data_IF_760271120647
#
_entry.id   IF_760271120647
#
_cell.length_a   1.000
_cell.length_b   1.000
_cell.length_c   1.000
_cell.angle_alpha   90.00
_cell.angle_beta   90.00
_cell.angle_gamma   90.00
#
_symmetry.space_group_name_H-M   'P 1'
#
loop_
_entity.id
_entity.type
_entity.pdbx_description
1 polymer ?
#
# COMPACT_ATOMS: atom_id res chain seq x y z
N UNK A 1 -15.60 -16.96 7.27
CA UNK A 1 -15.91 -16.32 5.47
C UNK A 1 -15.29 -17.18 4.84
N UNK A 2 -15.56 -18.23 3.93
CA UNK A 2 -16.14 -19.47 3.45
C UNK A 2 -14.83 -18.84 2.16
N UNK A 3 -13.88 -19.02 2.05
CA UNK A 3 -13.17 -18.86 0.71
C UNK A 3 -13.29 -19.17 -0.29
N UNK A 4 -13.71 -18.64 -1.79
CA UNK A 4 -13.98 -19.20 -3.08
C UNK A 4 -13.39 -20.24 -3.43
N UNK A 5 -13.73 -21.16 -4.41
CA UNK A 5 -12.91 -22.44 -4.46
C UNK A 5 -11.44 -22.20 -5.51
N UNK A 6 -11.46 -20.80 -6.03
CA UNK A 6 -10.61 -20.46 -6.98
C UNK A 6 -9.76 -19.55 -5.70
N UNK A 7 -9.99 -19.72 -3.86
CA UNK A 7 -8.95 -19.26 -3.57
C UNK A 7 -8.22 -20.57 -2.66
N UNK A 8 -8.61 -21.71 -2.66
CA UNK A 8 -8.59 -22.35 -2.31
C UNK A 8 -7.23 -23.24 -3.10
N UNK A 9 -5.91 -23.48 -2.03
CA UNK A 9 -4.80 -24.05 -2.52
C UNK A 9 -5.03 -25.93 -2.62
N UNK A 10 -4.96 -26.47 -3.42
CA UNK A 10 -4.72 -27.91 -3.82
C UNK A 10 -3.61 -28.19 -4.48
N UNK A 11 -2.16 -28.89 -3.71
CA UNK A 11 -1.26 -29.49 -3.74
C UNK A 11 -0.31 -28.08 -3.71
N UNK A 12 -0.71 -26.67 -3.07
CA UNK A 12 -0.19 -25.48 -3.49
C UNK A 12 -0.26 -24.77 -4.27
N UNK A 13 -1.29 -25.25 -5.38
CA UNK A 13 -1.25 -24.42 -6.67
C UNK A 13 -2.88 -23.95 -6.54
N UNK A 14 -3.00 -22.62 -6.65
CA UNK A 14 -4.47 -21.82 -6.51
C UNK A 14 -5.19 -22.28 -7.56
N UNK A 15 -6.45 -22.54 -6.58
CA UNK A 15 -7.93 -23.31 -7.81
C UNK A 15 -7.93 -22.41 -9.06
N UNK A 16 -7.63 -21.02 -9.00
CA UNK A 16 -7.84 -20.19 -10.12
C UNK A 16 -6.41 -20.81 -11.63
N UNK A 17 -5.36 -20.99 -10.74
CA UNK A 17 -4.35 -21.44 -11.77
C UNK A 17 -4.90 -22.89 -12.28
N UNK A 18 -5.41 -24.26 -11.56
CA UNK A 18 -6.09 -24.74 -12.09
C UNK A 18 -6.72 -24.94 -13.16
N UNK A 19 -8.36 -23.77 -13.10
CA UNK A 19 -8.88 -23.85 -13.64
C UNK A 19 -8.56 -23.30 -15.23
N UNK A 20 -7.55 -22.16 -14.91
CA UNK A 20 -7.11 -21.83 -16.36
C UNK A 20 -5.90 -22.91 -16.83
N UNK A 21 -5.38 -23.52 -16.02
CA UNK A 21 -4.98 -24.87 -17.18
C UNK A 21 -5.67 -25.59 -17.71
N UNK A 22 -7.18 -26.26 -17.18
CA UNK A 22 -7.46 -27.02 -17.82
C UNK A 22 -8.37 -25.90 -19.12
N UNK A 23 -8.78 -24.65 -19.03
CA UNK A 23 -9.05 -24.22 -19.53
C UNK A 23 -8.54 -23.83 -20.76
N UNK A 24 -6.94 -23.79 -20.69
CA UNK A 24 -6.28 -23.21 -21.93
C UNK A 24 -6.25 -25.18 -22.33
N UNK A 25 -6.25 -26.19 -21.96
CA UNK A 25 -5.84 -27.66 -22.58
C UNK A 25 -7.34 -27.63 -23.32
N UNK A 26 -8.83 -27.23 -22.74
CA UNK A 26 -9.92 -27.71 -23.61
C UNK A 26 -10.08 -26.39 -24.61
N UNK A 27 -8.98 -25.08 -24.59
CA UNK A 27 -9.82 -23.88 -25.46
C UNK A 27 -8.72 -24.56 -26.47
N UNK A 28 -7.68 -25.18 -26.45
CA UNK A 28 -7.10 -24.90 -27.70
C UNK A 28 -7.05 -26.74 -28.36
N UNK A 29 -7.48 -27.85 -27.50
CA UNK A 29 -8.54 -28.89 -28.04
C UNK A 29 -9.37 -28.46 -29.29
N UNK A 30 -10.86 -27.97 -28.69
CA UNK A 30 -11.61 -27.39 -29.41
C UNK A 30 -11.50 -26.92 -30.29
N UNK A 31 -10.30 -25.55 -30.40
CA UNK A 31 -9.89 -25.37 -31.24
C UNK A 31 -8.91 -25.77 -32.71
N UNK A 32 -8.43 -26.74 -32.43
CA UNK A 32 -8.08 -27.83 -33.07
C UNK A 32 -8.87 -28.47 -33.80
N UNK A 33 -10.10 -29.07 -32.89
CA UNK A 33 -11.05 -30.23 -33.83
C UNK A 33 -12.01 -29.17 -34.41
N UNK A 34 -11.98 -28.02 -34.72
CA UNK A 34 -12.75 -26.72 -35.35
C UNK A 34 -11.91 -27.01 -36.78
N UNK A 35 -10.69 -26.39 -36.44
CA UNK A 35 -9.88 -26.22 -37.82
C UNK A 35 -9.75 -28.24 -38.34
N UNK A 36 -9.30 -28.53 -37.55
CA UNK A 36 -9.65 -30.68 -38.24
C UNK A 36 -11.09 -30.49 -38.87
N UNK A 37 -12.52 -30.20 -38.71
CA UNK A 37 -13.56 -30.00 -39.15
C UNK A 37 -13.84 -29.30 -40.45
N UNK A 38 -12.84 -28.03 -40.15
CA UNK A 38 -13.28 -27.55 -41.73
C UNK A 38 -12.12 -27.85 -42.60
N UNK A 39 -11.10 -28.41 -42.08
CA UNK A 39 -10.42 -29.20 -43.16
C UNK A 39 -11.11 -30.05 -44.19
N UNK A 40 -11.78 -30.95 -42.95
CA UNK A 40 -12.79 -31.80 -44.01
C UNK A 40 -13.61 -31.72 -44.87
N UNK A 41 -13.97 -30.15 -45.38
CA UNK A 41 -14.77 -29.78 -45.94
C UNK A 41 -14.80 -29.62 -47.39
N UNK A 42 -12.86 -29.73 -47.36
CA UNK A 42 -12.42 -29.68 -49.24
C UNK A 42 -12.68 -30.73 -49.43
N UNK A 43 -13.10 -32.41 -48.74
CA UNK A 43 -12.66 -34.26 -49.44
C UNK A 43 -13.93 -34.73 -49.38
N UNK A 44 -15.21 -34.00 -48.34
CA UNK A 44 -16.30 -34.88 -48.35
C UNK A 44 -17.52 -33.86 -48.41
N UNK A 45 -18.58 -34.34 -49.38
CA UNK A 45 -19.36 -33.59 -49.49
C UNK A 45 -20.65 -33.56 -48.18
N UNK A 46 -20.55 -34.74 -47.61
CA UNK A 46 -21.50 -35.21 -46.10
C UNK A 46 -20.58 -34.92 -44.84
N UNK A 47 -20.56 -33.75 -44.93
CA UNK A 47 -20.36 -33.21 -42.99
C UNK A 47 -21.07 -34.17 -42.11
N UNK A 48 -20.48 -34.55 -41.16
CA UNK A 48 -20.89 -34.95 -40.22
C UNK A 48 -21.36 -33.54 -39.43
N UNK A 49 -21.97 -33.32 -38.08
CA UNK A 49 -22.19 -32.69 -37.36
C UNK A 49 -20.87 -32.22 -36.51
N UNK A 50 -20.77 -30.57 -36.61
CA UNK A 50 -19.59 -29.95 -36.06
C UNK A 50 -18.86 -30.21 -34.64
N UNK A 51 -19.69 -30.73 -33.91
CA UNK A 51 -19.67 -31.59 -32.80
C UNK A 51 -20.75 -33.32 -32.48
N UNK A 52 -19.59 -33.75 -32.71
CA UNK A 52 -19.72 -35.81 -32.36
C UNK A 52 -18.71 -35.70 -31.02
N UNK A 53 -19.48 -36.11 -30.24
CA UNK A 53 -18.73 -36.28 -28.76
C UNK A 53 -17.64 -37.47 -29.08
N UNK A 54 -17.83 -38.40 -29.66
CA UNK A 54 -16.85 -39.05 -29.71
C UNK A 54 -15.68 -39.55 -30.73
N UNK A 55 -16.11 -38.80 -31.73
CA UNK A 55 -15.05 -38.36 -33.07
C UNK A 55 -14.25 -36.97 -31.78
N UNK A 56 -15.13 -36.19 -31.27
CA UNK A 56 -13.65 -35.17 -30.51
C UNK A 56 -13.18 -35.83 -29.90
N UNK A 57 -13.23 -36.68 -29.00
CA UNK A 57 -12.74 -37.24 -28.34
C UNK A 57 -11.69 -38.36 -28.52
N UNK A 58 -11.69 -38.85 -29.77
CA UNK A 58 -11.07 -39.86 -30.71
C UNK A 58 -9.65 -38.96 -31.09
N UNK A 59 -10.40 -37.95 -31.75
CA UNK A 59 -9.33 -37.01 -33.25
C UNK A 59 -8.80 -36.28 -31.95
N UNK A 60 -9.21 -35.80 -31.16
CA UNK A 60 -8.80 -34.58 -30.18
C UNK A 60 -8.23 -34.60 -28.92
N UNK A 61 -9.37 -35.66 -27.93
CA UNK A 61 -9.24 -35.63 -26.81
C UNK A 61 -8.27 -36.59 -25.58
N UNK A 62 -8.22 -37.29 -26.75
CA UNK A 62 -6.55 -38.34 -25.74
C UNK A 62 -5.55 -37.50 -26.39
N UNK A 63 -5.17 -36.96 -27.21
CA UNK A 63 -3.78 -36.38 -27.60
C UNK A 63 -3.90 -35.14 -26.37
N UNK A 64 -4.60 -34.46 -26.14
CA UNK A 64 -4.49 -32.81 -25.31
C UNK A 64 -4.73 -33.40 -23.96
N UNK A 65 -5.28 -34.64 -23.39
CA UNK A 65 -5.32 -35.55 -22.51
C UNK A 65 -4.09 -35.94 -22.19
N UNK A 66 -3.24 -36.40 -22.85
CA UNK A 66 -1.91 -37.14 -22.48
C UNK A 66 -0.79 -36.04 -22.84
N UNK A 67 -1.65 -34.65 -23.17
CA UNK A 67 -0.42 -33.51 -23.04
C UNK A 67 -0.07 -33.11 -21.78
N UNK A 68 -1.47 -32.52 -21.53
CA UNK A 68 -1.71 -32.32 -19.92
C UNK A 68 -1.24 -33.31 -19.02
N UNK A 69 -1.33 -34.58 -19.14
CA UNK A 69 -0.68 -35.12 -17.79
C UNK A 69 1.16 -35.00 -18.27
N UNK A 70 1.68 -34.89 -19.45
CA UNK A 70 2.60 -34.70 -19.77
C UNK A 70 3.35 -34.01 -18.83
N UNK A 71 2.61 -32.68 -19.12
CA UNK A 71 3.08 -31.36 -18.64
C UNK A 71 3.10 -30.99 -17.01
N UNK A 72 2.06 -31.84 -16.12
CA UNK A 72 2.55 -31.74 -15.12
C UNK A 72 3.37 -31.86 -14.35
N UNK A 73 4.13 -33.14 -14.66
CA UNK A 73 5.54 -33.30 -14.28
C UNK A 73 6.73 -32.66 -14.33
N UNK A 74 6.79 -32.09 -15.37
CA UNK A 74 7.59 -30.71 -16.03
C UNK A 74 7.66 -30.03 -15.48
N UNK A 75 6.48 -29.31 -15.15
CA UNK A 75 6.17 -28.04 -14.45
C UNK A 75 6.70 -28.15 -12.74
N UNK A 76 5.55 -29.33 -12.24
CA UNK A 76 6.25 -29.19 -11.10
C UNK A 76 8.09 -29.57 -10.66
N UNK A 77 9.18 -29.82 -11.83
CA UNK A 77 10.22 -29.96 -11.71
C UNK A 77 10.46 -28.87 -11.76
N UNK A 78 10.16 -27.68 -12.35
CA UNK A 78 10.79 -26.58 -13.12
C UNK A 78 10.43 -25.26 -12.22
N UNK A 79 9.01 -25.48 -11.36
CA UNK A 79 8.54 -24.22 -11.05
C UNK A 79 7.91 -24.41 -9.28
N UNK A 80 8.70 -25.98 -8.96
CA UNK A 80 8.56 -26.10 -7.62
C UNK A 80 9.72 -26.82 -7.38
N UNK A 81 10.23 -28.13 -8.06
CA UNK A 81 11.64 -28.65 -7.39
C UNK A 81 12.93 -27.88 -7.52
N UNK A 82 13.04 -26.95 -8.77
CA UNK A 82 13.89 -26.39 -8.92
C UNK A 82 13.29 -24.73 -9.02
N UNK A 83 12.46 -24.70 -7.94
CA UNK A 83 12.62 -22.83 -7.57
C UNK A 83 13.47 -21.83 -7.34
N UNK A 84 14.54 -22.09 -6.63
CA UNK A 84 15.61 -21.63 -6.54
C UNK A 84 16.55 -21.56 -7.56
N UNK A 85 16.77 -22.38 -8.70
CA UNK A 85 17.83 -21.88 -9.64
C UNK A 85 17.19 -20.99 -10.87
N UNK A 86 18.02 -19.94 -10.94
CA UNK A 86 18.22 -18.96 -11.47
C UNK A 86 17.02 -19.14 -12.92
N UNK A 87 16.53 -18.41 -13.66
CA UNK A 87 15.35 -18.56 -14.25
C UNK A 87 15.80 -19.12 -15.90
N UNK A 88 17.03 -18.50 -16.13
CA UNK A 88 18.08 -18.67 -16.98
C UNK A 88 18.13 -20.05 -17.58
N UNK A 89 18.50 -21.04 -16.52
CA UNK A 89 18.88 -22.49 -16.06
C UNK A 89 17.66 -22.88 -16.16
N UNK A 90 16.57 -22.48 -16.00
CA UNK A 90 15.46 -23.30 -15.92
C UNK A 90 15.05 -23.38 -17.04
N UNK A 91 15.34 -22.49 -18.16
CA UNK A 91 14.76 -22.42 -19.69
C UNK A 91 15.71 -23.35 -20.24
N UNK A 92 17.25 -23.00 -20.21
CA UNK A 92 17.80 -23.84 -20.99
C UNK A 92 17.65 -25.66 -21.06
N UNK A 93 16.97 -25.73 -19.40
CA UNK A 93 16.43 -27.48 -19.36
C UNK A 93 16.00 -27.62 -20.19
N UNK A 94 14.68 -27.14 -21.21
CA UNK A 94 14.20 -26.87 -22.16
C UNK A 94 14.43 -27.83 -23.11
N UNK A 95 15.69 -27.36 -23.53
CA UNK A 95 16.69 -28.12 -24.76
C UNK A 95 16.77 -29.78 -24.25
N UNK A 96 16.40 -30.25 -23.36
CA UNK A 96 16.53 -31.81 -23.36
C UNK A 96 14.64 -32.25 -22.81
N UNK A 97 14.15 -31.09 -22.58
CA UNK A 97 12.71 -31.47 -21.98
C UNK A 97 11.75 -31.52 -23.05
N UNK A 98 12.21 -30.79 -24.12
CA UNK A 98 11.27 -30.58 -25.27
C UNK A 98 10.93 -31.89 -26.32
N UNK A 99 12.86 -32.66 -26.80
CA UNK A 99 12.46 -33.54 -27.52
C UNK A 99 11.94 -34.84 -25.96
N UNK A 100 12.17 -34.62 -25.37
CA UNK A 100 11.92 -35.80 -24.13
C UNK A 100 10.32 -35.83 -24.49
N UNK A 101 9.64 -34.56 -23.86
CA UNK A 101 8.34 -34.58 -23.86
C UNK A 101 7.53 -35.41 -25.12
N UNK A 102 8.05 -34.69 -26.67
CA UNK A 102 7.53 -35.20 -28.30
C UNK A 102 7.55 -36.41 -28.03
N UNK A 103 8.69 -37.15 -27.95
CA UNK A 103 9.19 -38.30 -28.18
C UNK A 103 8.19 -39.79 -27.30
N UNK A 104 8.15 -39.17 -25.90
CA UNK A 104 7.52 -39.83 -24.68
C UNK A 104 5.87 -39.67 -25.01
N UNK A 105 5.33 -38.31 -25.49
CA UNK A 105 3.71 -38.23 -25.72
C UNK A 105 3.58 -39.07 -27.05
N UNK A 106 4.59 -38.98 -28.25
CA UNK A 106 4.66 -39.99 -29.44
C UNK A 106 4.23 -41.32 -28.96
N UNK A 107 5.30 -41.90 -27.93
CA UNK A 107 4.70 -43.24 -27.95
C UNK A 107 3.56 -43.57 -27.37
N UNK A 108 3.54 -42.73 -26.64
CA UNK A 108 1.89 -43.08 -25.47
C UNK A 108 0.40 -42.34 -26.04
N UNK A 109 1.01 -41.80 -27.24
CA UNK A 109 -0.05 -41.59 -27.72
C UNK A 109 -0.50 -42.70 -28.98
N UNK A 110 0.07 -43.75 -30.09
CA UNK A 110 0.62 -44.32 -31.05
C UNK A 110 0.30 -45.51 -29.95
N UNK A 111 0.62 -45.97 -28.88
CA UNK A 111 0.39 -47.05 -28.04
C UNK A 111 -1.41 -47.09 -27.68
N UNK A 112 -1.92 -45.54 -27.02
CA UNK A 112 -3.30 -45.73 -26.85
C UNK A 112 -4.09 -46.03 -27.76
N UNK A 113 -3.79 -45.50 -29.43
CA UNK A 113 -4.84 -45.31 -30.66
C UNK A 113 -4.56 -46.59 -31.10
N UNK A 114 -3.34 -47.31 -30.97
CA UNK A 114 -3.48 -49.07 -31.47
C UNK A 114 -4.43 -49.47 -29.88
N UNK A 115 -4.50 -49.37 -28.99
CA UNK A 115 -4.80 -49.86 -28.05
C UNK A 115 -6.68 -50.24 -28.46
N UNK A 116 -7.10 -48.99 -28.61
CA UNK A 116 -8.63 -48.74 -29.30
C UNK A 116 -9.23 -49.07 -30.92
N UNK A 117 -7.36 -49.52 -31.69
CA UNK A 117 -8.07 -50.18 -33.03
C UNK A 117 -7.86 -48.81 -34.01
N UNK A 118 -7.54 -47.59 -33.43
CA UNK A 118 -7.22 -46.76 -34.35
C UNK A 118 -5.96 -46.38 -34.85
N UNK A 119 -6.01 -45.60 -35.77
CA UNK A 119 -4.43 -45.94 -37.43
C UNK A 119 -3.44 -44.58 -37.00
N UNK A 120 -2.60 -44.35 -36.95
CA UNK A 120 -1.63 -43.38 -36.74
C UNK A 120 -0.85 -42.84 -38.09
N UNK A 121 -0.56 -41.61 -37.85
CA UNK A 121 0.09 -41.23 -38.86
C UNK A 121 1.55 -42.01 -39.47
N UNK A 122 1.37 -41.98 -40.72
CA UNK A 122 2.80 -43.19 -41.18
C UNK A 122 3.93 -42.02 -42.19
N UNK A 123 5.15 -42.49 -42.30
CA UNK A 123 5.64 -41.88 -43.65
C UNK A 123 5.58 -40.65 -43.51
N UNK A 124 5.95 -39.91 -44.17
CA UNK A 124 6.30 -38.05 -43.62
C UNK A 124 5.10 -37.76 -43.21
N UNK A 125 3.92 -38.10 -43.24
CA UNK A 125 2.86 -37.30 -42.29
C UNK A 125 3.57 -37.49 -40.94
N UNK A 126 4.66 -38.27 -40.40
CA UNK A 126 4.51 -38.37 -38.80
C UNK A 126 5.53 -36.77 -38.46
N UNK A 127 5.87 -36.44 -39.65
CA UNK A 127 6.77 -34.79 -39.23
C UNK A 127 5.64 -33.99 -38.39
N UNK A 128 4.36 -33.93 -38.40
CA UNK A 128 3.07 -33.58 -38.12
C UNK A 128 3.15 -33.44 -36.46
N UNK A 129 3.63 -35.12 -35.94
CA UNK A 129 3.26 -35.69 -34.69
C UNK A 129 4.67 -35.19 -34.19
N UNK A 130 5.83 -34.58 -34.77
CA UNK A 130 6.63 -33.83 -34.09
C UNK A 130 6.21 -32.33 -33.77
N UNK A 131 5.90 -31.74 -34.80
CA UNK A 131 5.85 -30.33 -34.82
C UNK A 131 4.90 -29.99 -34.49
N UNK A 132 3.62 -29.97 -33.95
CA UNK A 132 2.54 -29.72 -33.37
C UNK A 132 2.89 -30.16 -31.91
N UNK A 133 3.18 -31.23 -31.12
CA UNK A 133 3.49 -31.22 -30.11
C UNK A 133 4.64 -30.56 -29.52
N UNK A 134 5.53 -30.20 -29.76
CA UNK A 134 6.81 -29.27 -29.99
C UNK A 134 6.25 -27.65 -30.34
N UNK A 135 5.31 -27.21 -31.18
CA UNK A 135 5.06 -25.90 -31.52
C UNK A 135 3.90 -26.04 -30.01
N UNK A 136 3.36 -26.66 -29.23
CA UNK A 136 1.95 -26.34 -28.46
C UNK A 136 3.09 -26.76 -27.00
N UNK A 137 3.98 -27.45 -27.20
CA UNK A 137 4.63 -27.27 -25.69
C UNK A 137 5.38 -26.61 -25.75
N UNK A 138 6.61 -25.25 -26.66
CA UNK A 138 7.14 -23.85 -26.45
C UNK A 138 6.13 -22.94 -26.43
N UNK A 139 4.98 -23.21 -26.90
CA UNK A 139 3.53 -22.00 -26.02
C UNK A 139 3.27 -22.26 -25.19
N UNK A 140 3.42 -23.06 -24.40
CA UNK A 140 2.19 -23.69 -23.12
C UNK A 140 3.78 -23.01 -22.19
N UNK A 141 4.94 -23.42 -22.01
CA UNK A 141 5.64 -23.21 -21.47
C UNK A 141 6.13 -21.66 -21.56
N UNK A 142 5.80 -21.33 -22.69
CA UNK A 142 6.31 -20.03 -22.40
C UNK A 142 5.45 -18.97 -21.61
N UNK A 143 4.17 -20.00 -21.86
CA UNK A 143 2.79 -18.76 -20.90
C UNK A 143 3.14 -19.04 -19.50
N UNK A 144 3.18 -20.01 -19.11
CA UNK A 144 4.01 -20.74 -17.90
C UNK A 144 5.19 -19.96 -17.20
N UNK A 145 6.25 -20.00 -17.64
CA UNK A 145 7.59 -18.97 -17.48
C UNK A 145 6.87 -17.69 -17.69
N UNK A 146 6.25 -17.05 -18.48
CA UNK A 146 6.00 -15.54 -18.54
C UNK A 146 5.01 -15.39 -17.28
N UNK A 147 4.17 -16.31 -17.06
CA UNK A 147 3.24 -16.19 -15.26
C UNK A 147 4.01 -15.95 -13.89
N UNK A 148 5.32 -17.49 -13.89
CA UNK A 148 5.52 -17.60 -13.13
C UNK A 148 6.59 -16.07 -12.65
N UNK A 149 7.37 -15.93 -13.67
CA UNK A 149 8.31 -15.11 -13.91
C UNK A 149 7.41 -13.43 -13.59
N UNK A 150 6.41 -13.24 -13.72
CA UNK A 150 5.54 -12.14 -13.43
C UNK A 150 4.98 -12.24 -11.81
N UNK A 151 4.51 -13.30 -11.35
CA UNK A 151 4.49 -13.40 -9.91
C UNK A 151 6.00 -13.38 -8.61
N UNK A 152 6.98 -13.97 -9.33
CA UNK A 152 8.54 -13.36 -8.57
C UNK A 152 8.35 -12.00 -8.50
N UNK A 153 8.36 -11.84 -9.68
CA UNK A 153 8.78 -10.12 -9.91
C UNK A 153 7.79 -8.57 -8.97
N UNK A 154 6.26 -9.29 -9.13
CA UNK A 154 5.37 -8.86 -8.36
C UNK A 154 5.95 -8.98 -6.34
N UNK A 155 6.26 -10.46 -6.00
CA UNK A 155 6.75 -10.63 -5.00
C UNK A 155 8.20 -10.14 -4.48
N UNK A 156 9.01 -10.03 -5.27
CA UNK A 156 10.16 -8.94 -4.72
C UNK A 156 9.69 -7.54 -4.84
N UNK A 157 9.20 -6.79 -6.01
CA UNK A 157 8.67 -4.96 -5.84
C UNK A 157 7.88 -5.31 -4.70
N UNK A 158 7.20 -6.00 -4.37
CA UNK A 158 6.62 -6.02 -2.70
C UNK A 158 7.60 -5.78 -1.47
N UNK A 159 8.64 -7.15 -1.32
CA UNK A 159 9.51 -6.90 -0.18
C UNK A 159 10.64 -6.05 -0.33
N UNK A 160 10.95 -5.49 -1.91
CA UNK A 160 11.94 -4.38 -1.71
C UNK A 160 11.15 -2.83 -1.09
N UNK A 161 9.68 -2.49 -1.44
CA UNK A 161 8.92 -1.53 -0.63
C UNK A 161 8.63 -1.91 0.77
N UNK A 162 8.78 -2.61 1.58
CA UNK A 162 9.15 -3.45 2.48
C UNK A 162 10.30 -3.11 3.20
N UNK A 163 11.13 -3.28 2.67
CA UNK A 163 12.46 -2.93 3.22
C UNK A 163 12.76 -1.06 2.76
N UNK A 164 12.35 -0.77 1.80
CA UNK A 164 12.75 0.58 1.72
C UNK A 164 12.43 1.49 2.86
N UNK A 165 10.75 0.89 3.58
CA UNK A 165 9.73 1.91 4.27
C UNK A 165 10.42 1.68 5.66
N UNK A 166 11.01 -0.01 6.03
CA UNK A 166 12.01 0.07 7.18
C UNK A 166 13.25 0.41 7.10
N UNK A 167 13.84 0.86 5.87
CA UNK A 167 15.06 1.75 6.49
C UNK A 167 14.80 3.32 6.57
N UNK A 168 13.94 3.34 6.17
CA UNK A 168 13.64 5.41 6.05
C UNK A 168 13.40 5.34 7.83
N UNK A 169 12.41 4.00 8.33
CA UNK A 169 12.02 4.36 9.51
C UNK A 169 13.06 4.21 10.28
N UNK A 170 13.84 3.60 10.17
CA UNK A 170 15.34 2.96 10.74
C UNK A 170 16.17 4.42 10.98
N UNK A 171 16.33 5.16 9.83
CA UNK A 171 16.80 6.71 9.40
C UNK A 171 16.26 7.79 9.73
N UNK A 172 14.91 7.89 10.23
CA UNK A 172 14.25 8.72 10.77
C UNK A 172 14.37 8.71 12.40
N UNK A 173 14.14 7.47 12.75
CA UNK A 173 14.87 7.18 14.50
C UNK A 173 16.07 7.45 15.11
N UNK A 174 16.90 7.07 13.85
CA UNK A 174 18.69 7.25 14.28
C UNK A 174 18.50 8.75 13.97
N UNK A 175 17.79 9.57 13.59
CA UNK A 175 18.02 10.92 13.01
C UNK A 175 17.51 11.79 14.66
N UNK A 176 16.37 10.62 14.85
CA UNK A 176 15.04 11.73 16.42
C UNK A 176 16.49 11.26 17.61
N UNK A 177 17.22 10.25 17.70
CA UNK A 177 17.90 9.74 18.85
C UNK A 177 19.59 10.55 19.20
N UNK A 178 19.23 11.28 18.24
CA UNK A 178 20.94 12.34 17.84
C UNK A 178 20.22 13.49 18.60
N UNK A 179 19.12 13.90 18.68
CA UNK A 179 18.55 14.68 19.18
C UNK A 179 18.48 13.93 20.89
N UNK A 180 19.28 13.75 21.98
CA UNK A 180 19.78 13.44 23.34
C UNK A 180 18.56 14.54 23.67
N UNK A 181 16.81 13.79 24.85
CA UNK A 181 16.43 14.43 25.39
C UNK A 181 16.97 14.74 26.64
N UNK A 182 17.86 13.64 27.00
CA UNK A 182 17.99 14.13 28.24
C UNK A 182 19.35 14.73 28.45
N UNK A 183 20.09 14.97 27.56
CA UNK A 183 21.14 16.42 26.96
C UNK A 183 20.80 17.79 27.14
N UNK A 184 19.58 17.68 26.27
CA UNK A 184 18.32 18.95 26.31
C UNK A 184 18.15 19.62 27.45
N UNK A 185 17.41 18.54 28.90
CA UNK A 185 16.77 18.51 30.09
C UNK A 185 18.02 19.47 30.82
N UNK A 186 19.32 18.02 30.78
CA UNK A 186 20.46 18.73 31.46
C UNK A 186 21.01 20.38 31.23
N UNK A 187 21.16 20.67 30.11
CA UNK A 187 21.00 21.70 29.89
C UNK A 187 19.81 22.83 30.13
N UNK A 188 18.64 22.67 30.11
CA UNK A 188 18.11 23.45 30.54
C UNK A 188 18.13 23.67 32.22
N UNK A 189 18.00 22.78 32.65
CA UNK A 189 18.44 22.44 34.45
C UNK A 189 19.43 23.41 34.57
N UNK A 190 20.63 23.55 34.07
CA UNK A 190 21.92 23.98 34.26
C UNK A 190 21.32 25.46 33.95
N UNK A 191 20.63 25.73 33.19
CA UNK A 191 20.54 27.16 33.03
C UNK A 191 19.83 27.51 33.66
N UNK A 192 18.43 27.50 34.58
CA UNK A 192 17.85 27.29 35.67
C UNK A 192 18.66 27.65 36.24
N UNK A 193 19.55 26.60 37.14
CA UNK A 193 20.32 27.00 37.89
C UNK A 193 21.22 27.49 38.49
N UNK A 194 21.84 28.64 36.62
CA UNK A 194 22.59 29.64 36.51
C UNK A 194 21.87 30.86 36.45
N UNK A 195 20.76 30.89 36.39
CA UNK A 195 20.19 32.04 36.73
C UNK A 195 19.79 32.63 38.15
N UNK A 196 20.10 34.25 39.01
CA UNK A 196 19.86 34.18 40.01
C UNK A 196 18.68 34.44 40.83
N UNK A 197 18.52 34.22 41.65
CA UNK A 197 17.38 33.57 42.19
C UNK A 197 16.11 34.94 42.69
N UNK A 198 16.76 35.95 42.40
CA UNK A 198 15.75 37.42 42.28
C UNK A 198 15.21 37.45 41.04
N UNK A 199 15.48 36.66 40.07
CA UNK A 199 15.33 36.59 38.70
C UNK A 199 14.19 34.99 38.67
N UNK A 200 13.25 34.48 39.35
CA UNK A 200 12.47 33.78 39.38
C UNK A 200 11.48 33.83 38.05
N UNK A 201 11.03 34.62 37.94
CA UNK A 201 10.38 34.39 36.18
C UNK A 201 10.62 33.81 35.33
N UNK A 202 12.29 34.33 35.23
CA UNK A 202 13.20 33.92 34.18
C UNK A 202 13.25 32.36 34.29
N UNK A 203 13.34 31.98 35.87
CA UNK A 203 13.71 30.51 35.70
C UNK A 203 12.48 29.56 36.11
N UNK A 204 11.11 30.51 35.94
CA UNK A 204 10.11 29.42 35.70
C UNK A 204 9.89 29.41 33.91
N UNK A 205 10.28 29.97 33.07
CA UNK A 205 10.25 30.52 31.73
C UNK A 205 11.04 29.13 31.12
N UNK A 206 11.86 29.02 32.43
CA UNK A 206 12.71 27.96 31.22
C UNK A 206 12.75 26.24 31.68
N UNK A 207 11.86 25.97 33.07
CA UNK A 207 10.78 25.24 33.22
C UNK A 207 9.74 24.87 32.37
N UNK A 208 9.22 25.87 31.86
CA UNK A 208 7.84 25.70 31.29
C UNK A 208 8.77 25.23 30.24
N UNK A 209 9.95 25.76 29.54
CA UNK A 209 10.21 25.47 27.70
C UNK A 209 11.25 24.00 27.89
N UNK A 210 11.51 23.51 28.99
CA UNK A 210 12.02 22.29 29.32
C UNK A 210 10.83 21.54 28.99
N UNK A 211 9.38 21.56 29.91
CA UNK A 211 8.14 20.63 30.10
C UNK A 211 7.78 20.61 28.11
N UNK A 212 8.02 22.17 27.81
CA UNK A 212 7.26 21.96 25.94
C UNK A 212 7.88 20.80 25.53
N UNK A 213 9.72 21.33 25.57
CA UNK A 213 10.53 20.19 24.67
C UNK A 213 10.29 18.79 24.96
N UNK A 214 9.97 18.48 26.39
CA UNK A 214 9.72 16.94 26.84
C UNK A 214 8.39 16.45 26.09
N UNK A 215 7.38 17.48 25.90
CA UNK A 215 6.15 16.67 25.42
C UNK A 215 5.94 16.77 23.76
N UNK A 216 6.90 17.25 23.04
CA UNK A 216 7.11 17.59 21.80
C UNK A 216 7.97 16.19 21.39
N UNK A 217 8.99 15.64 22.25
CA UNK A 217 9.46 14.67 22.18
C UNK A 217 8.93 13.22 22.51
N UNK A 218 8.35 13.57 23.25
CA UNK A 218 7.47 12.11 23.21
C UNK A 218 6.21 12.25 22.73
N UNK A 219 5.71 13.54 21.95
CA UNK A 219 4.45 13.16 21.21
C UNK A 219 4.56 12.70 20.15
N UNK A 220 6.22 13.15 20.05
CA UNK A 220 7.16 12.43 17.93
C UNK A 220 7.42 11.17 17.94
N UNK A 221 6.97 10.21 19.40
CA UNK A 221 7.27 8.68 19.05
C UNK A 221 5.54 8.09 19.51
N UNK A 222 4.73 8.67 19.55
CA UNK A 222 3.11 7.97 19.64
C UNK A 222 2.25 8.15 18.91
N UNK A 223 1.39 7.32 18.57
CA UNK A 223 0.22 7.92 17.24
C UNK A 223 -1.10 8.96 17.67
N UNK A 224 -1.04 8.36 19.08
CA UNK A 224 -2.31 9.58 19.96
C UNK A 224 -1.94 10.25 21.37
N UNK A 225 -2.48 11.11 21.48
CA UNK A 225 -2.20 11.40 23.12
C UNK A 225 -3.20 12.17 23.14
N UNK A 226 -4.36 11.85 24.55
CA UNK A 226 -5.03 12.75 24.94
C UNK A 226 -5.12 14.32 24.85
N UNK A 227 -6.51 14.44 24.27
CA UNK A 227 -7.07 15.91 24.76
C UNK A 227 -6.43 16.78 25.75
N UNK A 228 -6.66 16.13 26.83
CA UNK A 228 -5.83 16.94 28.12
C UNK A 228 -4.65 17.22 27.84
N UNK A 229 -3.85 16.36 27.38
CA UNK A 229 -2.13 16.63 27.52
C UNK A 229 -1.74 17.06 26.29
N UNK A 230 -2.62 17.29 25.36
CA UNK A 230 -2.31 18.61 24.19
C UNK A 230 -2.68 20.02 24.47
N UNK A 231 -3.67 19.81 25.48
CA UNK A 231 -4.11 21.50 25.36
C UNK A 231 -3.54 21.93 26.80
N UNK A 232 -3.04 21.03 27.72
CA UNK A 232 -1.76 21.45 28.47
C UNK A 232 -0.41 21.84 27.95
N UNK A 233 0.00 21.10 27.04
CA UNK A 233 1.34 21.49 26.20
C UNK A 233 0.85 23.39 25.69
N UNK A 234 -0.61 23.02 24.47
CA UNK A 234 -0.69 24.74 24.42
C UNK A 234 -1.11 25.60 25.16
N UNK A 235 -1.41 25.66 26.53
CA UNK A 235 -1.72 26.51 27.55
C UNK A 235 -0.06 26.65 27.80
N UNK A 236 0.82 26.00 28.38
CA UNK A 236 2.31 26.38 28.40
C UNK A 236 3.12 27.19 27.46
N UNK A 237 2.32 26.92 26.19
CA UNK A 237 3.05 27.19 24.98
C UNK A 237 2.48 29.16 25.28
N UNK A 238 1.30 29.14 24.61
CA UNK A 238 0.66 30.52 25.31
C UNK A 238 1.22 31.22 26.17
N UNK A 239 1.16 30.55 27.51
CA UNK A 239 1.44 31.29 28.72
C UNK A 239 3.00 32.11 28.18
N UNK A 240 4.00 31.11 27.75
CA UNK A 240 5.45 31.57 27.30
C UNK A 240 5.21 32.86 26.51
N UNK A 241 4.40 32.57 25.18
CA UNK A 241 3.89 33.76 24.27
C UNK A 241 3.06 35.18 25.35
N UNK A 242 2.51 34.74 25.88
CA UNK A 242 1.76 35.87 26.88
C UNK A 242 3.27 36.78 27.50
N UNK A 243 4.39 36.11 27.94
CA UNK A 243 5.49 36.98 28.52
C UNK A 243 5.98 37.36 27.41
N UNK A 244 6.60 37.27 26.07
CA UNK A 244 6.65 38.12 24.95
C UNK A 244 5.50 39.27 25.02
N UNK A 245 4.63 38.96 24.46
CA UNK A 245 3.14 40.06 24.03
C UNK A 245 2.79 41.02 24.98
N UNK A 246 3.21 40.78 26.42
CA UNK A 246 2.47 40.95 27.73
C UNK A 246 0.86 40.65 27.75
N UNK A 247 0.38 42.35 27.92
CA UNK A 247 -1.09 42.37 28.42
C UNK A 247 -2.10 42.47 26.83
N UNK A 248 -1.11 42.35 25.62
CA UNK A 248 -1.45 42.39 24.61
C UNK A 248 -2.06 40.85 24.06
N UNK A 249 -1.91 40.32 24.74
CA UNK A 249 -2.90 38.63 23.77
C UNK A 249 -3.51 37.83 25.01
N UNK A 250 -4.84 38.13 24.62
CA UNK A 250 -6.03 37.62 25.15
C UNK A 250 -5.94 36.30 24.25
N UNK A 251 -6.15 35.14 25.68
CA UNK A 251 -6.55 33.56 25.61
C UNK A 251 -8.13 33.40 25.76
N UNK A 252 -8.66 32.55 24.96
CA UNK A 252 -9.89 32.11 26.02
C UNK A 252 -9.92 30.33 25.16
N UNK A 253 -10.26 29.54 26.27
CA UNK A 253 -10.74 28.65 26.26
C UNK A 253 -12.22 27.88 25.97
N UNK A 254 -12.62 27.25 25.16
CA UNK A 254 -14.30 26.98 25.56
C UNK A 254 -13.97 25.63 25.32
N UNK A 255 -13.93 24.59 25.93
CA UNK A 255 -13.93 23.37 25.92
C UNK A 255 -14.48 22.57 26.89
N UNK A 256 -15.51 21.49 26.32
CA UNK A 256 -16.56 20.51 26.68
C UNK A 256 -15.61 19.51 27.95
N UNK A 257 -15.75 19.59 29.32
CA UNK A 257 -15.08 18.85 30.04
C UNK A 257 -15.12 16.86 30.18
N UNK A 258 -16.33 16.35 29.21
CA UNK A 258 -16.26 15.42 29.08
C UNK A 258 -15.43 14.95 27.56
N UNK A 259 -14.69 15.50 26.91
CA UNK A 259 -13.83 14.88 25.76
C UNK A 259 -12.54 15.08 26.43
N UNK A 260 -11.93 15.74 27.63
CA UNK A 260 -10.84 15.89 27.89
C UNK A 260 -9.88 14.40 27.83
N UNK A 261 -10.32 12.81 28.12
CA UNK A 261 -9.59 12.31 27.88
C UNK A 261 -10.16 11.45 26.32
N UNK A 262 -10.72 11.90 25.66
CA UNK A 262 -10.59 11.38 24.26
C UNK A 262 -9.46 11.79 23.51
N UNK A 263 -8.91 10.80 22.51
CA UNK A 263 -7.82 10.39 22.29
C UNK A 263 -7.65 11.08 20.67
N UNK A 264 -6.63 12.03 20.48
CA UNK A 264 -6.17 12.66 19.23
C UNK A 264 -4.57 12.43 18.72
N UNK A 265 -4.44 12.75 17.50
CA UNK A 265 -2.97 13.10 16.78
C UNK A 265 -2.13 14.15 17.73
N UNK A 266 -0.71 13.74 18.08
CA UNK A 266 0.05 14.53 19.10
C UNK A 266 0.28 16.06 17.91
N UNK A 267 0.68 16.81 18.39
CA UNK A 267 0.91 18.29 18.02
C UNK A 267 -0.37 18.11 16.31
N UNK A 268 -1.42 18.17 17.29
CA UNK A 268 -2.69 19.06 16.24
C UNK A 268 -2.95 20.14 16.11
N UNK A 269 -3.07 20.91 16.69
CA UNK A 269 -3.50 22.33 18.00
C UNK A 269 -2.31 23.40 17.65
N UNK A 270 -1.13 22.70 17.63
CA UNK A 270 0.43 23.60 18.12
C UNK A 270 0.37 24.70 16.41
N UNK A 271 0.35 23.45 14.93
CA UNK A 271 0.76 24.56 13.88
C UNK A 271 -0.36 25.38 13.78
N UNK A 272 -1.64 25.46 14.23
CA UNK A 272 -2.87 26.20 14.08
C UNK A 272 -2.74 27.43 15.16
N UNK A 273 -2.14 27.37 16.51
CA UNK A 273 -1.71 28.25 17.37
C UNK A 273 -0.79 29.25 17.07
N UNK A 274 0.62 28.26 16.51
CA UNK A 274 1.31 29.48 16.23
C UNK A 274 1.42 30.14 14.93
N UNK A 275 0.40 29.54 14.00
CA UNK A 275 0.00 30.29 12.68
C UNK A 275 -0.60 31.56 13.29
N UNK A 276 -1.88 31.46 14.16
CA UNK A 276 -2.27 32.73 14.54
C UNK A 276 -1.55 33.59 15.65
N UNK A 277 -0.63 33.20 16.23
CA UNK A 277 0.57 34.03 16.75
C UNK A 277 1.57 34.90 15.91
N UNK A 278 2.26 34.12 15.21
CA UNK A 278 3.35 34.03 14.47
C UNK A 278 2.84 35.31 12.94
N UNK A 279 1.86 34.94 12.48
CA UNK A 279 1.15 35.37 11.26
C UNK A 279 -0.73 36.40 11.29
N UNK A 280 -0.44 35.78 12.63
CA UNK A 280 -1.71 36.98 12.89
C UNK A 280 -1.34 38.18 13.96
N UNK A 281 -1.07 37.60 14.48
CA UNK A 281 -0.84 39.21 15.68
C UNK A 281 -0.06 39.29 15.90
N UNK A 282 1.55 38.98 15.66
CA UNK A 282 2.54 39.65 15.60
C UNK A 282 3.07 40.42 15.44
N UNK A 283 2.47 40.99 14.52
CA UNK A 283 2.50 42.25 13.46
C UNK A 283 1.28 43.49 14.04
N UNK A 284 0.67 43.54 14.73
CA UNK A 284 -0.03 44.18 15.70
C UNK A 284 0.58 44.59 16.90
N UNK A 285 0.82 45.89 16.79
CA UNK A 285 1.31 46.66 17.91
C UNK A 285 0.21 46.59 19.44
N UNK A 286 -1.37 46.69 18.94
CA UNK A 286 -2.15 46.61 19.29
C UNK A 286 -2.63 44.93 20.10
N UNK A 287 -1.56 43.74 19.79
CA UNK A 287 -1.90 42.85 20.24
C UNK A 287 -3.34 41.86 19.33
N UNK A 288 -3.91 41.07 20.31
CA UNK A 288 -5.01 40.73 20.08
C UNK A 288 -5.58 39.69 20.67
N UNK A 289 -6.78 38.68 20.53
CA UNK A 289 -7.39 37.38 21.14
C UNK A 289 -6.99 36.14 20.01
N UNK A 290 -7.17 35.10 20.93
CA UNK A 290 -6.84 33.91 19.62
C UNK A 290 -8.30 33.39 20.55
N UNK A 291 -9.07 33.00 20.37
CA UNK A 291 -10.16 31.81 20.84
C UNK A 291 -9.99 30.14 20.25
N UNK A 292 -9.61 29.43 21.29
CA UNK A 292 -9.85 27.82 20.95
C UNK A 292 -11.68 26.91 21.39
N UNK A 293 -11.88 26.90 21.07
CA UNK A 293 -13.34 25.89 20.97
C UNK A 293 -13.21 24.55 20.42
N UNK A 294 -13.21 23.77 21.56
CA UNK A 294 -13.40 22.40 21.07
C UNK A 294 -14.72 21.57 21.85
N UNK A 295 -15.41 21.27 20.90
CA UNK A 295 -16.92 20.73 21.61
C UNK A 295 -17.09 19.43 20.70
N UNK A 296 -17.59 18.64 21.31
CA UNK A 296 -18.92 17.09 21.15
C UNK A 296 -19.44 17.04 20.16
N UNK A 297 -19.74 16.76 19.14
CA UNK A 297 -21.38 16.90 17.73
C UNK A 297 -20.94 15.65 17.29
N UNK A 298 -21.88 15.00 18.21
CA UNK A 298 -22.42 13.54 18.26
C UNK A 298 -21.01 12.07 18.50
N UNK A 299 -20.70 12.05 17.51
CA UNK A 299 -19.12 10.93 17.49
C UNK A 299 -18.11 11.42 17.10
N UNK A 300 -18.36 12.74 16.69
CA UNK A 300 -17.02 13.48 15.98
C UNK A 300 -16.73 14.84 17.24
N UNK A 301 -15.68 14.77 17.36
CA UNK A 301 -14.94 16.52 18.08
C UNK A 301 -14.42 17.36 16.61
N UNK A 302 -15.45 18.44 16.96
CA UNK A 302 -15.17 19.77 16.49
C UNK A 302 -14.01 20.83 17.37
N UNK A 303 -13.21 20.79 16.31
CA UNK A 303 -12.09 22.18 16.27
C UNK A 303 -12.67 22.96 15.88
N UNK A 304 -12.29 24.46 16.93
CA UNK A 304 -12.78 25.75 16.07
C UNK A 304 -11.33 26.74 16.46
N UNK A 305 -10.45 27.22 16.23
CA UNK A 305 -9.20 28.59 16.34
C UNK A 305 -9.51 29.57 15.78
N UNK A 306 -9.64 30.64 16.27
CA UNK A 306 -9.76 31.95 15.67
C UNK A 306 -8.73 32.75 16.31
N UNK A 307 -8.17 33.72 15.44
CA UNK A 307 -7.61 34.78 16.02
C UNK A 307 -8.25 35.90 15.62
N UNK A 308 -8.22 37.46 16.85
CA UNK A 308 -8.10 38.98 15.93
C UNK A 308 -6.90 39.40 15.04
N UNK A 309 -6.25 38.71 14.38
CA UNK A 309 -5.32 38.96 13.56
C UNK A 309 -5.44 39.79 12.11
N UNK A 310 -4.10 39.93 11.15
CA UNK A 310 -4.72 40.65 10.09
C UNK A 310 -5.33 40.23 8.90
N UNK A 311 -5.92 38.40 9.19
CA UNK A 311 -6.43 37.80 8.43
C UNK A 311 -6.00 37.31 6.93
N UNK A 312 -6.22 36.64 6.64
CA UNK A 312 -5.16 36.00 5.22
C UNK A 312 -6.69 36.70 3.69
N UNK A 313 -5.52 37.21 2.93
CA UNK A 313 -6.36 37.90 1.90
C UNK A 313 -6.53 36.35 0.85
N UNK A 314 -5.65 35.71 0.67
CA UNK A 314 -5.38 34.71 0.07
C UNK A 314 -5.43 32.87 0.55
N UNK A 315 -6.62 32.54 0.98
CA UNK A 315 -6.73 31.52 1.85
C UNK A 315 -5.86 30.00 1.57
N UNK A 316 -5.60 30.44 0.11
CA UNK A 316 -4.90 29.19 -0.95
C UNK A 316 -3.13 29.45 -0.13
N UNK A 317 -2.79 30.25 0.09
CA UNK A 317 -1.48 30.95 0.26
C UNK A 317 -1.00 30.24 1.56
N UNK A 318 -1.96 30.12 2.26
CA UNK A 318 -1.63 29.97 3.76
C UNK A 318 -0.92 28.41 3.68
N UNK A 319 -1.31 27.42 3.02
CA UNK A 319 -0.84 26.13 2.93
C UNK A 319 0.80 25.97 1.97
N UNK A 320 0.98 27.41 1.25
CA UNK A 320 2.29 27.46 0.88
C UNK A 320 3.53 27.95 1.24
N UNK A 321 3.12 28.23 2.53
CA UNK A 321 4.28 29.27 3.36
C UNK A 321 5.38 28.32 4.56
N UNK A 322 3.97 27.36 4.79
CA UNK A 322 4.51 26.65 5.91
C UNK A 322 4.76 25.25 6.04
N UNK A 323 5.09 24.52 6.56
CA UNK A 323 5.50 23.28 6.88
C UNK A 323 4.38 22.70 7.82
N UNK A 324 3.38 23.18 8.23
CA UNK A 324 2.97 22.94 9.52
C UNK A 324 1.35 22.95 9.59
N UNK A 325 0.96 23.68 9.06
CA UNK A 325 -0.24 23.67 8.39
C UNK A 325 -0.44 22.83 7.07
N UNK A 326 0.01 22.49 6.42
CA UNK A 326 0.16 21.70 5.12
C UNK A 326 0.40 20.73 5.39
N UNK A 327 1.56 20.10 6.53
CA UNK A 327 1.21 18.72 7.54
C UNK A 327 0.02 18.44 8.17
N UNK A 328 -0.71 19.49 8.76
CA UNK A 328 -2.21 19.11 9.75
C UNK A 328 -2.87 19.08 8.67
N UNK A 329 -3.13 19.90 7.68
CA UNK A 329 -4.36 19.31 6.50
C UNK A 329 -4.01 18.19 5.72
N UNK A 330 -2.79 17.61 5.55
CA UNK A 330 -2.51 16.13 4.98
C UNK A 330 -2.87 14.97 5.95
N UNK A 331 -2.55 15.36 7.09
CA UNK A 331 -3.11 14.27 8.06
C UNK A 331 -4.28 14.22 8.77
N UNK A 332 -5.06 15.38 8.72
CA UNK A 332 -6.51 15.16 8.84
C UNK A 332 -7.36 14.59 7.27
N UNK A 333 -6.85 14.78 6.06
CA UNK A 333 -7.30 14.19 4.59
C UNK A 333 -7.02 12.96 4.72
N UNK A 334 -5.88 12.48 5.49
CA UNK A 334 -5.55 11.18 5.21
C UNK A 334 -6.42 9.94 5.94
N UNK A 335 -5.95 10.38 7.51
CA UNK A 335 -5.85 9.55 8.59
C UNK A 335 -7.62 9.57 8.90
N UNK A 336 -8.12 11.33 8.84
CA UNK A 336 -9.41 10.94 9.39
C UNK A 336 -10.57 11.56 8.19
N UNK A 337 -10.32 11.43 6.70
CA UNK A 337 -10.86 12.08 5.68
C UNK A 337 -12.02 13.05 6.46
N UNK A 338 -11.06 14.26 6.64
CA UNK A 338 -11.85 15.46 7.67
C UNK A 338 -10.93 16.66 6.62
N UNK A 339 -11.50 17.95 6.51
CA UNK A 339 -11.21 18.84 5.64
C UNK A 339 -10.52 20.06 6.93
N UNK A 340 -9.62 20.76 6.63
CA UNK A 340 -9.43 21.71 7.31
C UNK A 340 -10.28 22.83 6.49
N UNK A 341 -11.15 23.61 7.34
CA UNK A 341 -11.45 24.67 6.22
C UNK A 341 -10.84 26.18 7.35
N UNK A 342 -10.74 27.08 6.08
CA UNK A 342 -10.40 28.11 6.77
C UNK A 342 -11.42 29.52 5.82
N UNK A 343 -11.71 30.41 7.12
CA UNK A 343 -12.77 31.32 6.98
C UNK A 343 -12.74 32.82 7.73
N UNK A 344 -12.40 33.53 7.08
CA UNK A 344 -12.52 35.00 8.01
C UNK A 344 -13.09 35.14 9.13
N UNK A 345 -12.84 35.47 10.26
CA UNK A 345 -13.22 35.89 11.64
C UNK A 345 -13.56 37.42 11.26
N UNK A 346 -14.52 37.60 12.44
CA UNK A 346 -15.67 38.48 12.36
C UNK A 346 -15.12 39.37 13.76
N UNK A 347 -14.79 40.76 13.92
CA UNK A 347 -14.59 41.92 12.78
C UNK A 347 -13.20 41.43 11.71
N UNK A 348 -12.22 41.15 12.12
CA UNK A 348 -11.08 40.65 12.05
C UNK A 348 -10.29 39.37 12.29
N UNK A 349 -9.30 38.90 11.27
CA UNK A 349 -8.58 37.37 11.63
C UNK A 349 -8.98 36.59 10.56
N UNK A 350 -8.13 35.09 11.23
CA UNK A 350 -9.05 33.87 10.11
C UNK A 350 -9.17 32.91 11.45
N UNK A 351 -10.07 32.01 10.91
CA UNK A 351 -11.00 31.20 11.85
C UNK A 351 -10.78 30.00 10.98
N UNK A 352 -10.15 28.85 11.65
CA UNK A 352 -9.49 27.52 11.10
C UNK A 352 -10.84 26.66 11.86
N UNK A 353 -11.31 25.44 11.23
CA UNK A 353 -12.20 24.90 11.61
C UNK A 353 -12.28 23.14 10.76
N UNK A 354 -12.10 22.09 12.05
CA UNK A 354 -12.07 20.96 11.27
C UNK A 354 -12.64 20.03 12.07
N UNK A 355 -12.87 18.73 11.89
CA UNK A 355 -13.90 17.67 12.30
C UNK A 355 -13.02 16.49 12.58
N UNK A 356 -12.59 15.63 13.79
CA UNK A 356 -12.05 14.30 13.35
C UNK A 356 -13.16 13.37 14.20
#
# INVERSE_FOLDING_TARGET
MNKSIGEKRFFGIRGWDLLAFFAFYYFFATFYHIVLWINRESWDENRGPLFDWIEYFDAVGIDYILKALLTFPIWWLLFRKLKSWPHKERILLHIVLLPAFVLIWQQLYYLVLESFGFGHLNGSAVAWDIYIPALFYVLQFGVLHSYNYHLENQEKLKLEGELRTAVLKSELSAIRAQLNPHFLYNVFNTISASVPSENEKTRKMIAELSDLFRYQLRASQVEKVFLHEELDFINKYLELEKERFEDRLNIQFDVDKEIMNEEIPPMLLQPLIENSIKHGLSSLIEGGSIYISIKKKGEKLFFEISDTGIGVKNKESVFGKGIGLTNTRFRLEKVYQSTLNLSDNNPRGLKISFEI
#
